data_IF_243771638118
#
_entry.id   IF_243771638118
#
_cell.length_a   1.000
_cell.length_b   1.000
_cell.length_c   1.000
_cell.angle_alpha   90.00
_cell.angle_beta   90.00
_cell.angle_gamma   90.00
#
_symmetry.space_group_name_H-M   'P 1'
#
loop_
_entity.id
_entity.type
_entity.pdbx_description
1 polymer ?
#
# COMPACT_ATOMS: atom_id res chain seq x y z
N UNK A 1 26.16 -34.21 13.14
CA UNK A 1 25.46 -33.71 12.04
C UNK A 1 24.30 -32.72 12.55
N UNK A 2 24.17 -32.63 13.52
CA UNK A 2 22.69 -32.13 14.33
C UNK A 2 23.04 -30.78 14.34
N UNK A 3 24.13 -29.97 14.93
CA UNK A 3 23.75 -29.13 15.39
C UNK A 3 24.14 -27.74 14.03
N UNK A 4 25.09 -28.77 12.93
CA UNK A 4 24.90 -27.57 11.41
C UNK A 4 23.59 -27.39 11.07
N UNK A 5 22.64 -28.32 11.18
CA UNK A 5 21.17 -28.43 10.98
C UNK A 5 20.55 -27.68 11.88
N UNK A 6 20.67 -27.05 12.76
CA UNK A 6 20.13 -25.90 13.65
C UNK A 6 20.81 -24.75 13.88
N UNK A 7 21.83 -24.47 13.62
CA UNK A 7 22.84 -23.47 12.85
C UNK A 7 22.14 -22.99 11.57
N UNK A 8 21.70 -23.80 10.59
CA UNK A 8 21.18 -23.43 8.91
C UNK A 8 19.93 -23.25 9.13
N UNK A 9 19.11 -23.46 9.66
CA UNK A 9 17.59 -23.41 10.23
C UNK A 9 17.32 -22.33 11.10
N UNK A 10 18.30 -22.06 11.83
CA UNK A 10 17.95 -20.33 12.92
C UNK A 10 18.62 -19.30 12.18
N UNK A 11 19.01 -19.61 11.09
CA UNK A 11 19.59 -18.10 9.90
C UNK A 11 19.05 -17.69 8.67
N UNK A 12 17.47 -18.03 9.13
CA UNK A 12 16.41 -17.50 8.09
C UNK A 12 15.81 -16.86 8.81
N UNK A 13 16.65 -15.33 8.97
CA UNK A 13 16.28 -14.14 9.51
C UNK A 13 15.66 -13.71 7.88
N UNK A 14 14.44 -13.39 7.79
CA UNK A 14 13.26 -12.64 7.17
C UNK A 14 12.56 -11.47 8.18
N UNK A 15 12.97 -10.68 8.78
CA UNK A 15 12.56 -9.69 9.32
C UNK A 15 12.04 -8.47 8.10
N UNK A 16 12.43 -8.89 6.82
CA UNK A 16 11.82 -8.06 5.59
C UNK A 16 10.46 -8.51 5.26
N UNK A 17 9.31 -7.33 6.30
CA UNK A 17 7.85 -7.84 5.82
C UNK A 17 6.95 -6.58 6.08
N UNK A 18 6.52 -6.04 5.82
CA UNK A 18 5.43 -4.79 5.92
C UNK A 18 4.35 -5.43 6.96
N UNK A 19 4.89 -4.47 8.01
CA UNK A 19 3.48 -4.94 8.98
C UNK A 19 2.37 -4.70 8.75
N UNK A 20 1.26 -5.72 8.22
CA UNK A 20 0.17 -6.11 8.09
C UNK A 20 -0.55 -6.49 9.22
N UNK A 21 -1.72 -5.61 9.24
CA UNK A 21 -3.05 -6.09 10.43
C UNK A 21 -3.70 -6.89 9.73
N UNK A 22 -4.20 -7.92 10.04
CA UNK A 22 -5.19 -8.79 9.33
C UNK A 22 -6.74 -7.96 9.29
N UNK A 23 -7.35 -7.93 8.31
CA UNK A 23 -8.38 -7.42 7.80
C UNK A 23 -9.68 -7.80 9.24
N UNK A 24 -10.39 -7.43 9.72
CA UNK A 24 -11.48 -7.94 11.06
C UNK A 24 -11.53 -8.66 10.44
N UNK A 25 -12.12 -9.79 11.16
CA UNK A 25 -12.98 -10.61 10.63
C UNK A 25 -14.36 -10.48 9.79
N UNK A 26 -14.71 -11.11 8.70
CA UNK A 26 -16.32 -10.81 8.10
C UNK A 26 -17.47 -11.06 9.47
N UNK A 27 -18.45 -9.97 9.58
CA UNK A 27 -19.45 -10.45 10.07
C UNK A 27 -20.59 -10.57 9.42
N UNK A 28 -21.04 -11.92 10.01
CA UNK A 28 -22.06 -13.31 9.43
C UNK A 28 -23.83 -12.08 8.79
N UNK A 29 -23.56 -10.58 9.11
CA UNK A 29 -24.37 -10.15 8.01
C UNK A 29 -24.14 -8.90 7.00
N UNK A 30 -22.58 -8.68 7.15
CA UNK A 30 -22.13 -7.61 6.19
C UNK A 30 -22.31 -8.03 4.59
N UNK A 31 -23.68 -8.15 4.08
CA UNK A 31 -23.62 -8.17 2.76
C UNK A 31 -22.45 -7.38 2.13
N UNK A 32 -21.66 -8.18 0.92
CA UNK A 32 -20.63 -7.66 0.81
C UNK A 32 -21.21 -7.04 0.01
N UNK A 33 -21.05 -5.15 0.33
CA UNK A 33 -21.30 -3.97 -0.56
C UNK A 33 -19.66 -4.20 -1.56
N UNK A 34 -20.69 -3.91 -2.59
CA UNK A 34 -19.42 -3.72 -4.04
C UNK A 34 -18.69 -2.28 -3.46
N UNK A 35 -17.56 -2.63 -2.86
CA UNK A 35 -16.57 -1.40 -2.61
C UNK A 35 -16.57 -0.67 -3.78
N UNK A 36 -17.36 0.53 -4.81
CA UNK A 36 -16.59 0.48 -5.82
C UNK A 36 -15.61 1.43 -5.72
N UNK A 37 -14.61 0.76 -5.85
CA UNK A 37 -13.23 1.23 -6.30
C UNK A 37 -13.11 2.40 -6.83
N UNK A 38 -13.47 3.41 -6.85
CA UNK A 38 -13.41 4.61 -7.64
C UNK A 38 -11.43 4.67 -8.37
N UNK A 39 -12.03 4.20 -9.50
CA UNK A 39 -10.23 4.18 -10.10
C UNK A 39 -9.78 5.31 -10.24
N UNK A 40 -10.17 6.47 -10.07
CA UNK A 40 -9.39 7.59 -9.90
C UNK A 40 -8.49 8.07 -8.95
N UNK A 41 -9.03 7.23 -7.65
CA UNK A 41 -8.26 7.08 -6.49
C UNK A 41 -7.45 5.93 -6.07
N UNK A 42 -6.71 5.65 -7.08
CA UNK A 42 -5.86 4.47 -7.10
C UNK A 42 -4.39 4.94 -7.84
N UNK A 43 -3.52 4.47 -6.99
CA UNK A 43 -2.30 5.27 -7.35
C UNK A 43 -1.52 3.77 -7.59
N UNK A 44 -1.08 3.32 -8.87
CA UNK A 44 -0.66 1.88 -9.16
C UNK A 44 0.66 2.13 -8.71
N UNK A 45 1.68 0.94 -7.56
CA UNK A 45 3.34 1.20 -8.39
C UNK A 45 3.49 -0.26 -7.91
N UNK A 46 4.25 -0.68 -9.27
CA UNK A 46 5.19 -1.52 -9.25
C UNK A 46 6.54 -1.50 -9.38
N UNK A 47 7.03 -2.62 -8.39
CA UNK A 47 8.22 -2.85 -8.23
C UNK A 47 8.97 -3.90 -8.77
N UNK A 48 10.03 -4.39 -9.41
CA UNK A 48 10.78 -5.34 -10.13
C UNK A 48 11.89 -5.54 -9.37
N UNK A 49 11.98 -6.79 -9.44
CA UNK A 49 12.92 -7.40 -8.88
C UNK A 49 14.74 -6.85 -9.02
N UNK A 50 14.77 -6.60 -10.36
CA UNK A 50 16.20 -5.27 -10.21
C UNK A 50 16.10 -4.01 -9.64
N UNK A 51 14.53 -3.55 -8.89
CA UNK A 51 14.76 -2.56 -7.48
C UNK A 51 14.16 -1.14 -8.46
N UNK A 52 13.85 -1.61 -10.08
CA UNK A 52 12.94 -0.62 -10.59
C UNK A 52 11.98 -0.64 -10.38
N UNK A 53 10.91 0.55 -10.09
CA UNK A 53 9.73 1.10 -9.27
C UNK A 53 8.96 1.98 -10.71
N UNK A 54 7.85 1.72 -11.25
CA UNK A 54 7.15 2.05 -11.98
C UNK A 54 6.02 2.60 -11.21
N UNK A 55 5.35 4.08 -10.97
CA UNK A 55 4.69 5.02 -9.99
C UNK A 55 3.86 5.75 -11.05
N UNK A 56 2.38 5.50 -11.46
CA UNK A 56 1.75 6.13 -11.86
C UNK A 56 1.90 5.90 -13.44
N UNK A 57 2.27 5.07 -14.18
CA UNK A 57 3.05 4.82 -15.48
C UNK A 57 4.29 5.62 -15.41
N UNK A 58 5.18 5.98 -14.17
CA UNK A 58 6.67 6.51 -14.92
C UNK A 58 7.63 5.84 -14.00
N UNK A 59 8.34 5.94 -14.45
CA UNK A 59 10.08 5.23 -14.02
C UNK A 59 10.67 5.95 -12.95
N UNK A 60 10.27 5.83 -11.72
CA UNK A 60 11.39 6.77 -10.79
C UNK A 60 12.12 5.74 -9.72
N UNK A 61 12.94 6.96 -8.95
CA UNK A 61 13.79 5.91 -8.03
C UNK A 61 13.32 5.80 -6.79
N UNK A 62 13.22 4.45 -6.25
CA UNK A 62 12.42 4.73 -4.62
C UNK A 62 12.31 5.91 -3.65
N UNK A 63 13.25 6.14 -3.75
CA UNK A 63 13.07 7.60 -2.96
C UNK A 63 12.46 8.67 -3.09
N UNK A 64 11.71 8.47 -4.94
CA UNK A 64 10.97 10.03 -5.14
C UNK A 64 9.20 9.50 -5.14
N UNK A 65 8.86 7.84 -4.84
CA UNK A 65 7.86 7.61 -5.15
C UNK A 65 7.12 8.49 -3.65
N UNK A 66 8.00 8.31 -2.49
CA UNK A 66 7.52 9.08 -1.33
C UNK A 66 6.98 10.31 -1.93
N UNK A 67 7.10 11.35 -2.47
CA UNK A 67 7.20 12.75 -2.97
C UNK A 67 6.23 12.42 -3.59
N UNK A 68 5.89 11.99 -4.75
CA UNK A 68 4.69 11.70 -5.60
C UNK A 68 3.88 11.30 -4.46
N UNK A 69 3.78 10.16 -4.07
CA UNK A 69 2.85 9.82 -3.29
C UNK A 69 1.76 10.51 -2.57
N UNK A 70 2.54 11.37 -1.41
CA UNK A 70 2.19 12.39 -1.51
C UNK A 70 1.69 13.67 -1.70
N UNK A 71 2.10 14.23 -3.10
CA UNK A 71 1.76 15.18 -4.40
C UNK A 71 0.15 14.57 -4.32
N UNK A 72 0.64 12.98 -4.84
CA UNK A 72 -1.37 12.50 -5.25
C UNK A 72 -2.09 12.66 -4.45
N UNK A 73 -1.75 12.17 -2.98
CA UNK A 73 -2.90 12.07 -1.78
C UNK A 73 -3.47 13.80 -1.31
N UNK A 74 -2.15 14.44 -1.06
CA UNK A 74 -2.98 16.13 -1.05
C UNK A 74 -3.49 16.88 -1.66
N UNK A 75 -3.78 16.56 -3.31
CA UNK A 75 -4.46 16.99 -4.73
C UNK A 75 -4.97 18.46 -3.89
N UNK A 76 -3.80 19.22 -3.76
CA UNK A 76 -3.99 20.75 -3.49
C UNK A 76 -4.96 21.46 -4.46
N UNK A 77 -5.21 21.41 -6.52
CA UNK A 77 -5.77 22.04 -6.84
C UNK A 77 -7.25 21.42 -7.42
N UNK A 78 -7.37 20.02 -6.69
CA UNK A 78 -8.81 19.32 -6.71
C UNK A 78 -8.94 18.88 -8.47
N UNK A 79 -7.80 18.47 -8.63
CA UNK A 79 -7.55 18.37 -10.32
C UNK A 79 -8.52 17.02 -10.22
N UNK A 80 -9.46 16.68 -11.85
CA UNK A 80 -9.82 15.88 -11.83
C UNK A 80 -9.33 14.34 -12.03
N UNK A 81 -8.10 14.62 -12.97
CA UNK A 81 -6.81 13.24 -12.87
C UNK A 81 -6.36 12.74 -12.15
N UNK A 82 -7.00 13.25 -9.96
CA UNK A 82 -6.33 12.78 -9.40
C UNK A 82 -7.08 12.42 -8.07
N UNK A 83 -7.17 12.05 -7.14
CA UNK A 83 -8.16 11.70 -6.58
C UNK A 83 -9.16 12.42 -5.70
N UNK A 84 -10.02 12.25 -5.49
CA UNK A 84 -11.77 12.63 -5.28
C UNK A 84 -11.78 13.06 -3.85
N UNK A 85 -11.56 14.04 -3.26
CA UNK A 85 -11.43 14.94 -1.63
C UNK A 85 -13.20 14.69 -1.72
N UNK A 86 -13.27 13.47 -0.53
CA UNK A 86 -14.73 13.85 -0.31
C UNK A 86 -14.60 14.20 1.70
N UNK A 87 -15.31 15.32 1.62
CA UNK A 87 -15.23 15.89 3.15
C UNK A 87 -16.74 14.99 4.24
N UNK A 88 -15.98 14.52 4.68
CA UNK A 88 -16.17 13.65 5.83
C UNK A 88 -16.32 14.19 7.48
N UNK A 89 -17.62 14.75 7.75
CA UNK A 89 -18.06 14.98 8.88
C UNK A 89 -17.48 14.39 10.18
N UNK A 90 -16.19 14.13 10.79
CA UNK A 90 -15.89 13.17 12.17
C UNK A 90 -16.25 14.07 13.19
N UNK A 91 -17.29 13.33 14.25
CA UNK A 91 -17.25 13.89 15.28
C UNK A 91 -16.23 13.99 16.20
N UNK A 92 -15.90 15.06 16.73
CA UNK A 92 -14.85 15.59 17.49
C UNK A 92 -15.34 14.27 19.29
N UNK A 93 -14.29 13.61 19.65
CA UNK A 93 -14.37 12.67 20.94
C UNK A 93 -13.72 13.88 22.12
#
# INVERSE_FOLDING_TARGET
>A
MLLLFFLLTTSMDTDMGLARRLPPPPDKQQKKQEIDVKKRNMLVVLISSTNQVLCGGEYMDIKQVKAKAKEFIANVNNDPNLPEKEEADVPFF
#
